data_IF_909272603371
#
_entry.id   IF_909272603371
#
_cell.length_a   1.000
_cell.length_b   1.000
_cell.length_c   1.000
_cell.angle_alpha   90.00
_cell.angle_beta   90.00
_cell.angle_gamma   90.00
#
_symmetry.space_group_name_H-M   'P 1'
#
loop_
_entity.id
_entity.type
_entity.pdbx_description
1 polymer ?
#
# COMPACT_ATOMS: atom_id res chain seq x y z
N UNK A 1 21.42 0.82 -19.00
CA UNK A 1 20.76 -0.17 -19.46
C UNK A 1 21.39 -0.60 -20.92
N UNK A 2 22.36 -1.55 -20.90
CA UNK A 2 23.03 -1.94 -22.10
C UNK A 2 21.59 -2.91 -22.73
N UNK A 3 20.85 -3.18 -23.33
CA UNK A 3 20.48 -4.21 -24.21
C UNK A 3 21.24 -4.88 -25.20
N UNK A 4 21.74 -5.70 -25.23
CA UNK A 4 22.27 -6.35 -26.37
C UNK A 4 21.29 -7.99 -26.53
N UNK A 5 20.24 -7.69 -27.45
CA UNK A 5 19.64 -8.59 -27.67
C UNK A 5 20.61 -9.72 -28.39
N UNK A 6 21.05 -10.90 -27.97
CA UNK A 6 21.45 -12.04 -28.45
C UNK A 6 20.52 -12.65 -29.50
N UNK A 7 20.21 -12.22 -30.81
CA UNK A 7 19.60 -12.87 -31.35
C UNK A 7 20.07 -13.83 -31.79
N UNK A 8 19.38 -15.28 -31.92
CA UNK A 8 19.80 -16.65 -31.97
C UNK A 8 18.43 -17.17 -33.04
N UNK A 9 18.52 -17.76 -33.87
CA UNK A 9 17.75 -18.40 -34.93
C UNK A 9 17.84 -19.59 -34.59
N UNK A 10 17.16 -20.48 -33.83
CA UNK A 10 16.70 -22.35 -33.90
C UNK A 10 17.55 -23.15 -35.60
N UNK A 11 18.45 -23.77 -34.99
CA UNK A 11 18.86 -24.68 -36.31
C UNK A 11 17.25 -26.13 -36.17
N UNK A 12 16.82 -26.05 -35.88
CA UNK A 12 15.54 -27.03 -35.77
C UNK A 12 14.83 -27.28 -37.55
N UNK A 13 14.89 -28.18 -37.76
CA UNK A 13 13.88 -27.91 -39.23
C UNK A 13 13.08 -29.10 -39.14
N UNK A 14 11.61 -27.99 -39.88
CA UNK A 14 10.36 -28.59 -39.78
C UNK A 14 9.59 -27.86 -39.62
N UNK A 15 7.77 -27.48 -39.40
CA UNK A 15 6.93 -26.80 -39.69
C UNK A 15 7.23 -25.36 -38.34
N UNK A 16 8.12 -25.82 -37.70
CA UNK A 16 8.83 -25.15 -36.43
C UNK A 16 9.92 -24.14 -36.43
N UNK A 17 10.22 -23.98 -37.75
CA UNK A 17 11.71 -23.41 -38.24
C UNK A 17 11.27 -21.87 -38.50
N UNK A 18 12.44 -21.04 -37.88
CA UNK A 18 12.09 -19.83 -37.80
C UNK A 18 11.59 -19.33 -36.69
N UNK A 19 11.66 -19.53 -35.41
CA UNK A 19 10.86 -18.58 -34.12
C UNK A 19 11.89 -17.91 -33.82
N UNK A 20 12.14 -16.72 -33.43
CA UNK A 20 12.94 -16.13 -32.81
C UNK A 20 12.43 -16.39 -31.30
N UNK A 21 13.69 -16.57 -30.54
CA UNK A 21 13.53 -16.42 -29.33
C UNK A 21 14.70 -15.38 -28.74
N UNK A 22 14.08 -14.52 -27.98
CA UNK A 22 14.47 -13.33 -26.60
C UNK A 22 15.15 -13.88 -25.57
N UNK A 23 16.45 -14.10 -25.25
CA UNK A 23 17.12 -14.53 -23.83
C UNK A 23 17.21 -13.17 -23.59
N UNK A 24 16.12 -13.19 -22.53
CA UNK A 24 16.59 -11.57 -21.45
C UNK A 24 17.30 -12.16 -20.26
N UNK A 25 18.13 -11.96 -20.09
CA UNK A 25 19.30 -12.13 -18.55
C UNK A 25 18.90 -11.13 -17.77
N UNK A 26 17.54 -11.49 -17.01
CA UNK A 26 17.70 -10.56 -15.73
C UNK A 26 18.68 -10.52 -14.64
N UNK A 27 19.86 -9.53 -14.80
CA UNK A 27 20.49 -9.48 -13.60
C UNK A 27 20.05 -9.02 -12.12
N UNK A 28 18.84 -9.21 -11.89
CA UNK A 28 18.09 -9.84 -10.42
C UNK A 28 18.81 -10.11 -9.91
N UNK A 29 19.53 -11.18 -9.87
CA UNK A 29 20.15 -12.07 -8.83
C UNK A 29 21.40 -11.80 -8.41
N UNK A 30 21.43 -10.84 -8.67
CA UNK A 30 22.86 -10.02 -8.00
C UNK A 30 23.20 -9.27 -6.42
N UNK A 31 22.07 -9.06 -6.42
CA UNK A 31 21.77 -8.29 -4.97
C UNK A 31 20.52 -9.41 -4.61
N UNK A 32 20.99 -9.49 -2.82
CA UNK A 32 20.27 -10.62 -2.14
C UNK A 32 18.92 -9.53 -1.96
N UNK A 33 17.50 -10.40 -2.07
CA UNK A 33 16.47 -9.59 -1.63
C UNK A 33 15.93 -9.95 0.02
N UNK A 34 15.93 -8.45 0.04
CA UNK A 34 15.41 -8.71 1.73
C UNK A 34 14.18 -7.46 2.10
N UNK A 35 14.15 -6.76 3.06
CA UNK A 35 12.38 -6.38 2.89
C UNK A 35 12.55 -4.82 2.15
N UNK A 36 14.36 -4.33 2.35
CA UNK A 36 13.65 -3.32 1.49
C UNK A 36 13.79 -3.29 0.25
N UNK A 37 13.76 -4.14 -0.53
CA UNK A 37 14.01 -4.30 -2.21
C UNK A 37 13.19 -5.68 -2.38
N UNK A 38 11.99 -6.19 -1.92
CA UNK A 38 11.35 -6.99 -2.36
C UNK A 38 10.82 -7.52 -3.53
N UNK A 39 10.22 -5.92 -3.82
CA UNK A 39 9.43 -5.47 -5.03
C UNK A 39 10.60 -6.13 -6.46
N UNK A 40 11.58 -6.40 -5.88
CA UNK A 40 12.68 -6.34 -6.98
C UNK A 40 12.55 -7.43 -8.17
N UNK A 41 11.63 -8.70 -7.11
CA UNK A 41 11.12 -9.86 -7.78
C UNK A 41 10.17 -9.84 -8.23
N UNK A 42 9.25 -8.62 -8.18
CA UNK A 42 8.30 -9.02 -9.23
C UNK A 42 8.20 -8.58 -10.90
N UNK A 43 7.75 -8.99 -11.44
CA UNK A 43 7.93 -8.50 -13.31
C UNK A 43 7.33 -7.30 -13.05
N UNK A 44 8.16 -6.92 -14.52
CA UNK A 44 7.66 -5.12 -14.72
C UNK A 44 5.68 -5.18 -15.02
N UNK A 45 5.47 -6.51 -15.66
CA UNK A 45 3.98 -6.20 -16.56
C UNK A 45 2.98 -7.36 -15.27
N UNK A 46 3.68 -7.07 -14.16
CA UNK A 46 3.03 -7.38 -12.53
C UNK A 46 1.47 -6.74 -12.38
N UNK A 47 0.39 -6.52 -12.99
CA UNK A 47 -0.39 -5.79 -12.12
C UNK A 47 -0.47 -5.84 -10.70
N UNK A 48 -0.30 -4.22 -10.20
CA UNK A 48 -0.23 -3.90 -8.68
C UNK A 48 -1.72 -4.46 -7.93
N UNK A 49 -2.82 -4.45 -8.31
CA UNK A 49 -4.29 -4.80 -8.07
C UNK A 49 -3.97 -6.07 -7.89
N UNK A 50 -3.42 -6.99 -8.08
CA UNK A 50 -3.13 -8.37 -8.35
C UNK A 50 -1.69 -8.80 -6.63
N UNK A 51 -1.38 -7.76 -6.74
CA UNK A 51 -0.10 -7.68 -5.56
C UNK A 51 -0.71 -7.77 -3.98
N UNK A 52 0.15 -8.48 -3.09
CA UNK A 52 -0.21 -8.70 -1.58
C UNK A 52 0.78 -7.90 -1.05
N UNK A 53 0.34 -6.65 -0.59
CA UNK A 53 1.34 -5.21 -0.11
C UNK A 53 0.64 -5.03 1.71
N UNK A 54 2.18 -5.21 2.07
CA UNK A 54 1.88 -5.01 3.51
C UNK A 54 1.92 -3.79 3.45
N UNK A 55 0.97 -2.74 4.35
CA UNK A 55 1.00 -1.64 4.56
C UNK A 55 0.39 -1.24 6.26
N UNK A 56 0.63 0.03 6.60
CA UNK A 56 0.40 0.47 8.51
C UNK A 56 -0.93 1.52 7.98
N UNK A 57 -1.83 1.45 9.15
CA UNK A 57 -2.91 2.30 9.74
C UNK A 57 -1.92 3.13 10.78
N UNK A 58 -2.56 4.25 9.80
CA UNK A 58 -2.27 5.66 10.58
C UNK A 58 -0.66 5.56 10.20
N UNK A 59 0.30 5.75 9.31
CA UNK A 59 1.30 5.57 9.18
C UNK A 59 1.66 6.76 9.58
N UNK A 60 1.70 7.74 10.05
CA UNK A 60 2.09 9.09 10.60
C UNK A 60 2.28 9.29 12.03
N UNK A 61 1.27 8.22 13.01
CA UNK A 61 1.25 8.45 14.18
C UNK A 61 2.37 7.73 15.41
N UNK A 62 3.69 7.60 14.66
CA UNK A 62 4.95 7.24 15.22
C UNK A 62 5.64 8.17 16.66
N UNK A 63 5.45 9.27 16.53
CA UNK A 63 5.66 10.13 17.39
C UNK A 63 4.22 10.57 18.19
N UNK A 64 3.27 9.30 18.35
CA UNK A 64 2.03 10.07 19.10
C UNK A 64 2.20 9.19 20.09
N UNK A 65 1.56 9.85 21.21
CA UNK A 65 1.35 9.07 22.53
C UNK A 65 0.46 7.54 22.74
N UNK A 66 0.71 7.03 23.62
CA UNK A 66 0.21 5.84 23.67
C UNK A 66 -0.74 4.93 23.61
N UNK A 67 -1.99 6.77 23.47
CA UNK A 67 -3.35 6.45 23.04
C UNK A 67 -3.70 6.80 21.89
N UNK A 68 -2.78 7.33 20.86
CA UNK A 68 -3.17 7.55 19.47
C UNK A 68 -2.25 7.00 18.47
N UNK A 69 -0.56 5.98 19.62
CA UNK A 69 0.15 5.58 18.67
C UNK A 69 0.30 4.44 17.73
N UNK A 70 -0.10 4.47 16.35
CA UNK A 70 -0.04 2.95 15.89
C UNK A 70 0.93 2.48 15.39
N UNK A 71 1.92 2.87 15.72
CA UNK A 71 3.17 2.83 14.65
C UNK A 71 4.82 2.88 15.43
N UNK A 72 5.45 2.45 15.64
CA UNK A 72 6.85 2.61 16.34
C UNK A 72 7.94 3.28 15.41
N UNK A 73 7.63 3.14 14.65
CA UNK A 73 9.07 3.22 13.23
C UNK A 73 8.75 4.66 12.55
N UNK A 74 9.51 5.65 12.38
CA UNK A 74 9.58 6.57 11.23
C UNK A 74 8.67 5.53 9.83
N UNK A 75 8.95 6.85 8.78
CA UNK A 75 8.65 6.63 7.27
C UNK A 75 9.73 5.82 7.11
N UNK A 76 10.77 5.62 6.95
CA UNK A 76 12.36 5.09 6.76
C UNK A 76 12.18 3.85 7.56
N UNK A 77 12.01 3.84 8.36
CA UNK A 77 11.88 2.21 9.43
C UNK A 77 10.76 1.47 8.75
N UNK A 78 9.80 2.38 8.39
CA UNK A 78 8.73 1.12 8.02
C UNK A 78 8.96 1.16 6.79
N UNK A 79 9.56 1.33 5.67
CA UNK A 79 9.83 0.89 4.39
C UNK A 79 10.91 0.15 4.39
N UNK A 80 11.99 0.11 5.22
CA UNK A 80 12.90 -0.91 5.92
C UNK A 80 12.35 -2.11 6.22
N UNK A 81 10.88 -1.89 7.34
CA UNK A 81 10.73 -3.43 7.25
C UNK A 81 9.90 -3.56 5.91
N UNK A 82 9.89 -3.49 4.77
CA UNK A 82 8.98 -4.07 3.66
C UNK A 82 7.61 -3.56 3.59
N UNK A 83 7.15 -2.48 4.25
CA UNK A 83 6.21 -1.60 3.93
C UNK A 83 6.07 -0.90 2.59
N UNK A 84 4.73 -1.22 2.10
CA UNK A 84 4.99 -0.47 1.04
C UNK A 84 3.59 0.40 0.59
N UNK A 85 2.51 0.41 1.65
CA UNK A 85 0.94 1.21 1.51
C UNK A 85 1.51 2.28 3.38
N UNK A 86 0.76 3.14 2.51
CA UNK A 86 0.92 3.91 3.68
C UNK A 86 -1.24 4.56 4.03
N UNK A 87 -1.15 4.75 4.98
CA UNK A 87 -2.73 5.55 5.20
C UNK A 87 -2.06 6.59 6.07
N UNK A 88 -2.22 7.85 5.57
CA UNK A 88 -1.61 8.96 5.81
C UNK A 88 -2.74 9.92 6.33
N UNK A 89 -2.78 10.26 7.09
CA UNK A 89 -3.65 11.14 8.11
C UNK A 89 -3.25 12.88 8.34
N UNK A 90 -3.53 13.86 7.83
CA UNK A 90 -3.57 14.83 7.42
C UNK A 90 -4.17 15.85 8.05
N UNK A 91 -3.64 17.08 8.57
CA UNK A 91 -4.44 18.01 8.84
C UNK A 91 -3.93 19.63 9.02
N UNK A 92 -4.36 20.46 8.08
CA UNK A 92 -3.74 22.07 7.66
C UNK A 92 -3.91 22.51 9.17
N UNK A 93 -2.58 22.82 9.84
CA UNK A 93 -2.05 23.90 10.60
C UNK A 93 -1.10 24.63 10.86
N UNK A 94 -1.50 26.05 10.65
CA UNK A 94 -0.54 27.02 10.29
C UNK A 94 -0.13 27.14 9.13
N UNK A 95 -0.64 27.18 8.05
CA UNK A 95 -0.56 26.58 6.50
C UNK A 95 0.21 25.67 6.08
N UNK A 96 0.47 24.85 7.05
CA UNK A 96 1.18 23.37 6.83
C UNK A 96 0.63 22.32 6.93
N UNK A 97 0.88 21.57 6.20
CA UNK A 97 0.34 19.74 6.16
C UNK A 97 1.01 19.21 7.33
N UNK A 98 0.48 19.00 8.49
CA UNK A 98 1.28 18.03 9.73
C UNK A 98 0.57 17.06 9.36
N UNK A 99 0.88 15.92 10.17
CA UNK A 99 0.75 14.47 10.44
C UNK A 99 -0.09 14.62 11.86
N UNK A 100 -1.12 13.85 11.70
CA UNK A 100 -2.10 13.78 12.69
C UNK A 100 -3.27 12.42 13.05
N UNK A 101 -3.66 12.05 14.20
CA UNK A 101 -4.62 11.24 14.44
C UNK A 101 -6.01 12.14 15.13
N UNK A 102 -6.97 12.06 14.43
CA UNK A 102 -7.76 12.63 14.82
C UNK A 102 -7.26 14.46 14.90
N UNK A 103 -7.64 15.01 16.57
CA UNK A 103 -7.38 16.12 16.93
C UNK A 103 -5.90 16.38 17.22
N UNK A 104 -5.41 15.10 17.46
CA UNK A 104 -3.85 14.58 18.25
C UNK A 104 -2.84 15.02 17.04
N UNK A 105 -2.37 16.48 17.20
CA UNK A 105 -1.22 17.08 15.61
C UNK A 105 -0.03 16.75 16.06
N UNK A 106 0.77 15.76 15.29
CA UNK A 106 2.24 15.69 15.35
C UNK A 106 3.08 16.82 15.00
N UNK A 107 4.13 16.70 15.53
CA UNK A 107 5.46 18.04 15.22
C UNK A 107 5.78 17.17 14.09
N UNK A 108 5.07 16.52 12.71
CA UNK A 108 5.59 16.42 11.66
C UNK A 108 5.01 16.35 10.36
N UNK A 109 5.32 16.95 9.24
CA UNK A 109 4.63 17.34 8.26
C UNK A 109 4.87 16.20 6.87
N UNK A 110 3.60 16.35 6.55
CA UNK A 110 3.40 15.25 4.83
C UNK A 110 4.93 15.85 3.97
N UNK A 111 5.50 17.00 3.82
CA UNK A 111 6.70 17.12 2.66
C UNK A 111 7.87 16.46 3.68
N UNK A 112 8.27 16.91 4.68
CA UNK A 112 9.60 16.48 5.00
C UNK A 112 9.39 15.10 5.92
N UNK A 113 8.40 14.44 6.36
CA UNK A 113 8.79 13.37 6.71
C UNK A 113 8.17 11.91 6.21
N UNK A 114 7.30 12.53 5.16
CA UNK A 114 6.66 11.29 4.23
C UNK A 114 6.95 11.46 3.02
N UNK A 115 7.15 13.11 2.01
CA UNK A 115 7.06 12.82 1.00
C UNK A 115 8.47 12.77 0.54
N UNK A 116 9.31 13.66 1.12
CA UNK A 116 11.56 12.89 1.11
C UNK A 116 11.76 12.10 1.73
N UNK A 117 10.85 11.58 2.70
CA UNK A 117 11.94 10.10 2.97
C UNK A 117 11.32 8.97 2.11
N UNK A 118 10.30 9.07 1.68
CA UNK A 118 9.90 8.32 0.17
C UNK A 118 10.77 8.49 -0.73
N UNK A 119 11.03 9.42 -1.11
CA UNK A 119 11.72 9.81 -2.12
C UNK A 119 13.06 9.43 -2.11
N UNK A 120 13.77 9.50 -1.10
CA UNK A 120 15.15 9.21 -0.45
C UNK A 120 15.45 7.68 -0.83
N UNK A 121 14.19 6.57 0.09
CA UNK A 121 13.53 5.39 0.18
C UNK A 121 13.81 4.95 -1.79
N UNK A 122 13.16 5.48 -2.44
CA UNK A 122 12.88 5.19 -3.55
C UNK A 122 14.37 5.40 -4.84
N UNK A 123 14.83 6.30 -4.29
CA UNK A 123 16.05 6.63 -4.89
C UNK A 123 17.03 5.81 -4.70
N UNK A 124 17.43 5.10 -3.54
CA UNK A 124 17.88 4.33 -3.04
C UNK A 124 17.43 2.60 -3.64
N UNK A 125 16.21 2.74 -3.53
CA UNK A 125 16.02 1.28 -3.83
C UNK A 125 14.90 1.17 -5.39
N UNK A 126 15.16 1.89 -6.03
CA UNK A 126 14.26 1.88 -7.67
C UNK A 126 13.67 1.38 -8.13
N UNK A 127 13.78 -0.21 -7.67
CA UNK A 127 13.18 -1.35 -7.69
C UNK A 127 11.17 -1.65 -6.89
N UNK A 128 11.47 -0.43 -6.26
CA UNK A 128 10.47 -0.51 -4.98
C UNK A 128 8.94 0.59 -5.68
N UNK A 129 8.13 0.52 -4.93
CA UNK A 129 6.99 1.05 -5.56
C UNK A 129 6.32 2.18 -3.59
N UNK A 130 5.75 3.13 -3.97
CA UNK A 130 5.12 3.21 -2.84
C UNK A 130 3.64 3.83 -2.80
N UNK A 131 2.65 3.23 -2.11
CA UNK A 131 1.34 3.68 -2.09
C UNK A 131 0.83 3.86 -1.10
N UNK A 132 0.11 5.30 -1.21
CA UNK A 132 -0.52 6.12 -0.32
C UNK A 132 -1.68 6.94 -0.46
N UNK A 133 -2.66 6.11 0.56
CA UNK A 133 -3.94 7.50 0.69
C UNK A 133 -3.64 8.31 1.77
N UNK A 134 -4.37 9.33 1.37
CA UNK A 134 -4.26 10.94 1.94
C UNK A 134 -5.75 11.13 2.45
N UNK A 135 -5.95 11.39 3.81
CA UNK A 135 -6.87 11.60 4.52
C UNK A 135 -6.83 13.01 5.39
N UNK A 136 -7.81 13.91 4.83
CA UNK A 136 -8.09 14.94 5.72
C UNK A 136 -8.59 14.57 7.17
N UNK A 137 -7.85 14.57 8.58
CA UNK A 137 -8.59 13.57 9.65
C UNK A 137 -9.16 14.63 10.81
N UNK A 138 -8.80 16.11 10.52
CA UNK A 138 -9.62 17.21 11.39
C UNK A 138 -9.39 18.24 10.07
N UNK A 139 -10.17 19.46 10.55
CA UNK A 139 -10.58 20.51 10.06
C UNK A 139 -10.55 21.93 10.87
N UNK A 140 -9.48 22.84 11.01
CA UNK A 140 -9.16 23.55 11.61
C UNK A 140 -10.24 24.84 11.53
N UNK A 141 -9.91 24.89 9.82
CA UNK A 141 -10.69 25.99 9.46
C UNK A 141 -12.05 25.87 8.91
N UNK A 142 -12.69 25.34 8.89
CA UNK A 142 -13.87 24.78 8.91
C UNK A 142 -14.37 25.09 7.42
N UNK A 143 -14.25 25.59 6.56
CA UNK A 143 -14.21 26.02 4.82
C UNK A 143 -14.04 24.68 4.14
N UNK A 144 -15.28 23.47 4.36
CA UNK A 144 -14.96 22.89 4.04
C UNK A 144 -13.80 21.99 2.87
N UNK A 145 -12.70 21.90 3.51
CA UNK A 145 -11.40 21.58 2.73
C UNK A 145 -10.86 22.54 1.86
N UNK A 146 -11.11 23.90 2.01
CA UNK A 146 -10.64 24.41 0.06
C UNK A 146 -8.89 24.92 0.84
N UNK A 147 -8.59 25.15 2.07
CA UNK A 147 -7.64 25.46 2.17
C UNK A 147 -6.42 24.47 2.01
N UNK A 148 -6.99 23.25 2.58
CA UNK A 148 -6.18 21.88 2.69
C UNK A 148 -6.06 21.65 0.89
N UNK A 149 -6.70 21.65 1.01
CA UNK A 149 -6.64 21.15 -1.12
C UNK A 149 -5.74 21.49 -1.77
N UNK A 150 -5.58 22.97 -1.29
CA UNK A 150 -4.95 23.92 -2.07
C UNK A 150 -3.21 23.83 -1.67
N UNK A 151 -3.39 23.52 -0.39
CA UNK A 151 -1.57 23.10 0.73
C UNK A 151 -1.18 21.81 -0.22
N UNK A 152 -2.11 20.75 -0.54
CA UNK A 152 -2.11 19.46 -0.55
C UNK A 152 -1.72 19.81 -2.13
N UNK A 153 -2.47 20.06 -3.27
CA UNK A 153 -2.13 20.82 -4.65
C UNK A 153 -1.06 21.20 -4.77
N UNK A 154 -0.33 22.26 -3.82
CA UNK A 154 1.23 23.15 -3.47
C UNK A 154 2.11 22.32 -2.84
N UNK A 155 1.67 21.59 -1.91
CA UNK A 155 3.26 20.67 -1.60
C UNK A 155 3.72 19.27 -2.54
N UNK A 156 2.47 19.05 -3.45
CA UNK A 156 3.10 17.93 -4.73
C UNK A 156 3.60 18.42 -5.27
N UNK A 157 3.78 19.83 -5.86
CA UNK A 157 4.63 20.20 -6.89
C UNK A 157 5.36 21.62 -6.26
N UNK A 158 5.64 21.41 -5.18
CA UNK A 158 6.70 22.30 -4.81
C UNK A 158 8.34 22.19 -4.36
N UNK A 159 8.15 20.93 -4.66
CA UNK A 159 9.90 19.98 -4.20
C UNK A 159 9.96 19.44 -5.96
N UNK A 160 11.08 19.99 -6.26
CA UNK A 160 11.54 19.40 -7.44
C UNK A 160 12.47 18.41 -7.45
N UNK A 161 12.90 18.01 -6.09
CA UNK A 161 13.34 16.93 -5.32
C UNK A 161 12.81 15.43 -5.23
N UNK A 162 11.57 16.08 -5.07
CA UNK A 162 10.36 15.21 -4.61
C UNK A 162 9.48 14.65 -5.78
N UNK A 163 9.36 15.61 -6.52
CA UNK A 163 8.50 15.73 -7.83
C UNK A 163 8.48 14.47 -9.13
N UNK A 164 10.10 14.28 -9.03
CA UNK A 164 10.27 13.31 -9.83
C UNK A 164 9.75 11.78 -9.76
N UNK A 165 9.60 11.47 -8.41
CA UNK A 165 8.94 10.13 -7.40
C UNK A 165 8.07 10.08 -7.89
N UNK A 166 6.58 11.50 -7.75
CA UNK A 166 4.91 11.24 -7.72
C UNK A 166 5.00 10.72 -8.88
N UNK A 167 3.95 9.72 -8.67
CA UNK A 167 3.39 8.95 -9.59
C UNK A 167 2.26 9.93 -10.43
N UNK A 168 2.60 9.77 -11.79
CA UNK A 168 1.24 10.46 -12.46
C UNK A 168 0.02 9.68 -12.71
N UNK A 169 -1.13 9.80 -13.35
CA UNK A 169 -2.28 9.20 -13.25
C UNK A 169 -2.45 8.07 -12.75
N UNK A 170 -3.11 6.84 -11.80
CA UNK A 170 -3.59 6.06 -11.45
C UNK A 170 -4.43 5.19 -12.91
N UNK A 171 -4.10 4.36 -12.75
CA UNK A 171 -4.56 3.20 -14.06
C UNK A 171 -5.61 1.97 -13.44
N UNK A 172 -6.36 1.81 -13.74
CA UNK A 172 -7.18 0.46 -13.41
C UNK A 172 -6.27 -0.55 -13.42
N UNK A 173 -5.28 -1.02 -14.66
CA UNK A 173 -4.13 -1.82 -14.81
C UNK A 173 -2.68 -1.58 -14.89
N UNK A 174 -2.55 -0.81 -13.43
CA UNK A 174 -1.32 -0.32 -13.25
C UNK A 174 -0.50 -1.04 -13.14
N UNK A 175 0.78 -1.71 -13.75
CA UNK A 175 1.65 -2.59 -13.57
C UNK A 175 3.06 -1.94 -13.16
N UNK A 176 3.74 -2.91 -12.43
CA UNK A 176 5.00 -2.39 -11.33
C UNK A 176 6.06 -2.25 -12.58
N UNK A 177 5.92 -2.36 -13.38
CA UNK A 177 7.03 -1.32 -14.43
C UNK A 177 7.02 0.20 -14.54
N UNK A 178 5.38 0.42 -14.52
CA UNK A 178 5.31 2.02 -14.40
C UNK A 178 5.39 2.32 -13.50
N UNK A 179 5.01 1.84 -12.32
CA UNK A 179 5.27 2.46 -10.78
C UNK A 179 6.70 2.45 -9.99
N UNK A 180 7.63 1.34 -10.54
CA UNK A 180 9.29 1.36 -9.84
C UNK A 180 9.37 2.50 -10.09
N UNK A 181 10.19 3.12 -8.71
CA UNK A 181 11.15 4.46 -8.55
C UNK A 181 10.17 5.63 -7.90
N UNK A 182 8.28 5.44 -7.81
CA UNK A 182 7.63 5.76 -7.94
C UNK A 182 6.74 5.55 -6.80
N UNK A 183 5.93 6.96 -6.21
CA UNK A 183 4.64 7.05 -5.23
C UNK A 183 3.49 7.21 -5.56
N UNK A 184 2.62 6.14 -5.45
CA UNK A 184 1.36 6.29 -6.12
C UNK A 184 0.71 7.23 -4.85
N UNK A 185 -0.46 8.38 -5.18
CA UNK A 185 -1.06 9.29 -4.02
C UNK A 185 -1.91 9.48 -4.36
N UNK A 186 -3.34 8.65 -3.80
CA UNK A 186 -4.71 8.94 -3.77
C UNK A 186 -5.39 9.58 -2.80
N UNK A 187 -6.29 10.80 -3.22
CA UNK A 187 -6.82 11.16 -1.97
C UNK A 187 -8.39 10.33 -1.46
N UNK A 188 -8.59 10.57 -0.16
CA UNK A 188 -9.91 10.04 0.16
C UNK A 188 -10.85 10.81 0.18
N UNK A 189 -10.79 11.78 0.29
CA UNK A 189 -12.19 12.63 -0.09
C UNK A 189 -13.11 12.75 -1.07
N UNK A 190 -12.47 12.03 -2.14
CA UNK A 190 -14.22 11.59 -2.80
C UNK A 190 -14.60 13.29 -4.23
N UNK A 191 -13.89 14.13 -3.91
CA UNK A 191 -14.01 15.90 -4.90
C UNK A 191 -13.04 15.87 -5.10
N UNK A 192 -11.71 15.36 -4.62
CA UNK A 192 -10.62 16.26 -4.52
C UNK A 192 -9.76 14.84 -5.25
N UNK A 193 -9.23 15.34 -6.48
CA UNK A 193 -7.68 14.64 -7.03
C UNK A 193 -6.71 14.91 -6.76
N UNK A 194 -5.69 14.31 -6.57
CA UNK A 194 -4.18 14.41 -6.64
C UNK A 194 -3.66 14.30 -7.87
N UNK A 195 -1.88 14.43 -8.20
CA UNK A 195 -1.68 13.90 -9.50
C UNK A 195 -1.77 12.74 -9.73
N UNK A 196 -1.99 11.41 -8.84
CA UNK A 196 -2.73 9.88 -9.21
C UNK A 196 -4.13 10.03 -9.54
N UNK A 197 -4.84 10.69 -8.23
CA UNK A 197 -6.76 9.98 -8.62
C UNK A 197 -6.86 10.07 -7.40
N UNK A 198 -8.26 9.83 -6.86
CA UNK A 198 -8.87 9.78 -6.02
C UNK A 198 -9.57 8.82 -5.36
N UNK A 199 -10.67 8.57 -3.97
CA UNK A 199 -11.07 7.18 -4.18
C UNK A 199 -12.46 7.87 -4.00
N UNK A 200 -13.86 7.70 -4.30
CA UNK A 200 -14.79 8.29 -4.82
C UNK A 200 -15.58 8.40 -3.18
N UNK A 201 -15.43 8.00 -2.40
CA UNK A 201 -16.65 7.53 -1.28
C UNK A 201 -15.35 6.06 0.00
N UNK A 202 -15.27 7.12 1.10
CA UNK A 202 -15.23 6.26 2.20
C UNK A 202 -15.97 6.51 3.24
N UNK A 203 -16.93 5.18 3.56
CA UNK A 203 -17.85 4.95 4.43
C UNK A 203 -17.11 4.70 5.50
N UNK A 204 -17.96 5.40 6.64
CA UNK A 204 -17.37 5.09 8.28
C UNK A 204 -17.70 3.59 8.47
N UNK A 205 -16.96 3.34 9.36
CA UNK A 205 -16.88 1.83 9.99
C UNK A 205 -17.57 1.09 9.35
N UNK A 206 -17.33 0.36 8.43
CA UNK A 206 -18.03 -0.57 7.76
C UNK A 206 -17.06 -1.39 6.59
N UNK A 207 -17.49 -2.85 5.82
CA UNK A 207 -16.93 -3.66 4.66
C UNK A 207 -17.89 -2.07 3.74
N UNK A 208 -17.13 -2.31 2.94
CA UNK A 208 -18.17 -1.19 1.36
C UNK A 208 -17.38 -1.69 0.39
N UNK A 209 -17.69 -1.54 -0.86
CA UNK A 209 -16.95 -1.22 -2.46
C UNK A 209 -16.97 0.45 -2.47
N UNK A 210 -16.31 0.90 -3.37
CA UNK A 210 -15.76 1.78 -4.15
C UNK A 210 -15.86 2.22 -5.09
N UNK A 211 -15.33 3.21 -5.55
CA UNK A 211 -14.31 3.51 -6.66
C UNK A 211 -12.99 4.06 -6.89
N UNK A 212 -12.17 3.85 -7.23
CA UNK A 212 -10.70 4.31 -7.21
C UNK A 212 -10.64 5.10 -8.88
N UNK A 213 -11.05 6.18 -8.78
CA UNK A 213 -11.02 7.10 -9.88
C UNK A 213 -9.51 8.03 -10.08
N UNK A 214 -8.68 7.83 -11.82
CA UNK A 214 -7.64 8.48 -12.30
C UNK A 214 -8.26 9.75 -12.49
N UNK A 215 -6.96 10.49 -12.96
CA UNK A 215 -7.23 11.76 -13.10
C UNK A 215 -8.00 12.07 -14.30
N UNK A 216 -8.14 11.26 -15.36
CA UNK A 216 -9.01 10.84 -16.59
C UNK A 216 -10.33 10.09 -16.82
N UNK A 217 -10.37 9.70 -15.39
CA UNK A 217 -12.16 9.49 -15.10
C UNK A 217 -12.19 8.03 -14.95
N UNK A 218 -11.05 7.56 -15.60
CA UNK A 218 -11.43 5.90 -15.82
C UNK A 218 -11.22 5.63 -14.34
N UNK A 219 -12.11 4.31 -14.28
CA UNK A 219 -12.20 3.93 -13.07
C UNK A 219 -11.95 2.30 -12.39
N UNK A 220 -11.45 1.75 -11.38
CA UNK A 220 -12.00 0.13 -11.00
C UNK A 220 -12.78 0.28 -9.62
N UNK A 221 -12.99 -1.12 -9.60
CA UNK A 221 -13.42 -1.00 -7.90
C UNK A 221 -12.12 -1.14 -6.94
N UNK A 222 -12.79 -0.82 -5.51
CA UNK A 222 -12.25 -1.04 -4.11
C UNK A 222 -13.11 -1.49 -3.35
N UNK A 223 -12.17 -3.00 -2.81
CA UNK A 223 -13.08 -3.19 -1.88
C UNK A 223 -12.16 -2.94 -0.48
N UNK A 224 -13.11 -2.66 0.52
CA UNK A 224 -12.64 -2.42 2.13
C UNK A 224 -12.63 -2.64 3.06
N UNK A 225 -12.15 -2.99 3.62
CA UNK A 225 -12.90 -3.47 5.05
C UNK A 225 -12.22 -2.38 6.49
N UNK A 226 -12.45 -1.52 6.56
CA UNK A 226 -12.37 -0.51 7.26
C UNK A 226 -13.51 -0.59 8.69
N UNK A 227 -14.05 -1.46 8.99
CA UNK A 227 -14.79 -1.53 10.51
C UNK A 227 -13.91 -1.56 11.61
N UNK A 228 -13.61 -0.64 12.29
CA UNK A 228 -12.55 0.13 13.15
C UNK A 228 -13.44 0.20 14.34
N UNK A 229 -14.46 0.17 14.68
CA UNK A 229 -15.18 0.04 16.22
C UNK A 229 -16.20 -1.38 15.86
N UNK A 230 -15.64 -2.59 16.38
CA UNK A 230 -16.58 -3.78 16.57
C UNK A 230 -16.05 -4.22 17.83
N UNK A 231 -15.89 -5.51 18.25
CA UNK A 231 -16.00 -6.86 18.54
C UNK A 231 -14.48 -7.52 17.77
N UNK A 232 -13.58 -7.76 18.69
CA UNK A 232 -12.57 -8.65 18.28
C UNK A 232 -12.63 -9.58 17.32
N UNK A 233 -13.57 -10.62 17.79
CA UNK A 233 -14.02 -12.02 16.96
C UNK A 233 -14.69 -11.46 15.71
N UNK A 234 -15.68 -10.31 15.77
CA UNK A 234 -16.30 -9.86 14.36
C UNK A 234 -15.17 -8.72 14.00
N UNK A 235 -13.89 -8.21 14.20
CA UNK A 235 -13.08 -7.74 13.83
C UNK A 235 -12.22 -8.69 12.78
N UNK A 236 -11.67 -10.34 13.05
CA UNK A 236 -11.34 -11.02 12.69
C UNK A 236 -11.90 -11.72 11.38
N UNK A 237 -13.26 -12.11 11.93
CA UNK A 237 -14.52 -12.21 10.83
C UNK A 237 -13.85 -11.66 9.13
N UNK A 238 -14.44 -10.12 9.77
CA UNK A 238 -14.52 -9.65 8.29
C UNK A 238 -13.30 -9.05 8.10
N UNK A 239 -12.31 -8.98 8.52
CA UNK A 239 -10.84 -9.27 7.64
C UNK A 239 -10.49 -10.69 7.25
N UNK A 240 -10.91 -11.82 7.39
CA UNK A 240 -10.97 -12.53 6.70
C UNK A 240 -12.06 -12.67 5.33
N UNK A 241 -13.39 -12.25 5.92
CA UNK A 241 -13.91 -12.41 4.76
C UNK A 241 -13.70 -11.23 3.33
N UNK A 242 -13.32 -10.35 3.78
CA UNK A 242 -12.62 -9.37 2.61
C UNK A 242 -10.72 -9.70 2.10
N UNK A 243 -10.07 -10.91 2.54
CA UNK A 243 -9.35 -11.55 2.43
C UNK A 243 -9.62 -12.76 1.24
N UNK A 244 -10.42 -13.37 1.62
CA UNK A 244 -11.45 -14.34 1.11
C UNK A 244 -12.11 -13.84 -0.39
N UNK A 245 -12.63 -12.52 -0.24
CA UNK A 245 -13.43 -11.39 -1.37
C UNK A 245 -12.20 -11.29 -2.66
N UNK A 246 -11.01 -11.13 -2.09
CA UNK A 246 -9.64 -10.77 -2.67
C UNK A 246 -9.08 -11.87 -3.63
N UNK A 247 -9.20 -13.15 -2.30
CA UNK A 247 -8.77 -14.48 -3.38
C UNK A 247 -9.23 -14.60 -4.29
N UNK A 248 -10.60 -14.57 -4.17
CA UNK A 248 -11.47 -15.04 -5.65
C UNK A 248 -11.45 -13.85 -6.52
N UNK A 249 -11.65 -12.54 -5.76
CA UNK A 249 -10.99 -11.96 -7.68
C UNK A 249 -9.99 -11.66 -8.22
N UNK A 250 -8.77 -12.50 -7.48
CA UNK A 250 -7.24 -12.70 -8.11
C UNK A 250 -7.36 -13.49 -8.94
N UNK A 251 -8.23 -14.66 -9.71
CA UNK A 251 -8.10 -15.05 -10.76
C UNK A 251 -9.27 -14.53 -11.80
N UNK A 252 -9.91 -13.73 -11.57
CA UNK A 252 -10.80 -12.74 -12.24
C UNK A 252 -9.84 -11.82 -13.11
N UNK A 253 -10.60 -11.17 -14.31
CA UNK A 253 -10.03 -10.48 -15.34
C UNK A 253 -9.84 -9.06 -14.77
N UNK A 254 -11.11 -8.83 -14.12
CA UNK A 254 -11.05 -7.65 -13.13
C UNK A 254 -10.14 -6.84 -12.61
N UNK A 255 -9.59 -5.81 -12.88
CA UNK A 255 -8.27 -4.72 -12.36
C UNK A 255 -8.73 -4.27 -10.35
N UNK A 256 -9.47 -5.22 -9.88
CA UNK A 256 -10.34 -4.95 -8.54
C UNK A 256 -9.09 -4.87 -7.46
N UNK A 257 -9.63 -3.74 -6.69
CA UNK A 257 -8.48 -3.52 -5.47
C UNK A 257 -9.15 -3.72 -4.24
N UNK A 258 -8.16 -4.33 -3.36
CA UNK A 258 -8.81 -4.78 -1.92
C UNK A 258 -8.09 -4.06 -1.12
N UNK A 259 -8.31 -3.49 0.02
CA UNK A 259 -7.89 -2.73 0.97
C UNK A 259 -7.98 -3.59 2.53
N UNK A 260 -7.32 -4.04 3.47
CA UNK A 260 -8.05 -4.47 4.68
C UNK A 260 -7.52 -4.07 5.56
N UNK A 261 -8.08 -3.41 6.80
CA UNK A 261 -7.64 -3.15 8.03
C UNK A 261 -7.50 -3.86 8.75
N UNK A 262 -6.85 -4.18 9.55
CA UNK A 262 -6.57 -4.95 10.77
C UNK A 262 -6.54 -4.20 11.93
N UNK A 263 -6.27 -3.37 11.96
CA UNK A 263 -6.45 -2.13 12.46
C UNK A 263 -8.41 -1.69 13.68
N UNK A 264 -8.80 -1.65 14.87
CA UNK A 264 -9.85 -1.53 15.21
C UNK A 264 -9.27 -0.52 16.50
N UNK A 265 -10.60 -0.37 17.70
CA UNK A 265 -10.12 0.56 18.50
C UNK A 265 -11.48 -0.11 19.65
N UNK A 266 -11.88 -1.25 19.55
CA UNK A 266 -12.72 -2.31 20.16
C UNK A 266 -14.32 -1.65 19.86
N UNK A 267 -15.47 -2.14 20.60
CA UNK A 267 -16.59 -1.97 20.49
C UNK A 267 -16.92 -0.68 20.89
N UNK A 268 -16.56 -0.06 21.43
CA UNK A 268 -16.58 1.29 22.79
C UNK A 268 -15.64 2.03 21.99
N UNK A 269 -14.80 2.06 21.28
CA UNK A 269 -13.98 3.27 20.47
C UNK A 269 -12.96 3.75 21.56
N UNK A 270 -12.04 2.84 22.51
CA UNK A 270 -11.04 3.12 23.23
C UNK A 270 -10.36 2.17 23.68
N UNK A 271 -10.32 1.52 22.83
CA UNK A 271 -8.95 0.34 23.07
C UNK A 271 -8.20 0.99 22.29
N UNK A 272 -6.71 0.88 23.17
CA UNK A 272 -5.25 1.64 22.73
C UNK A 272 -4.60 0.90 21.66
N UNK A 273 -3.96 1.06 20.39
CA UNK A 273 -3.28 0.48 19.27
C UNK A 273 -2.91 -0.79 19.75
N UNK A 274 -1.92 -0.50 21.20
CA UNK A 274 -0.73 -1.50 21.42
C UNK A 274 -1.48 -2.84 21.75
N UNK A 275 -2.58 -2.46 22.18
CA UNK A 275 -3.62 -3.55 23.10
C UNK A 275 -4.40 -4.64 22.34
N UNK A 276 -5.17 -3.43 21.22
CA UNK A 276 -6.14 -3.87 20.89
C UNK A 276 -5.14 -4.78 19.26
N UNK A 277 -4.20 -4.37 18.94
CA UNK A 277 -3.21 -5.42 17.62
C UNK A 277 -2.94 -6.92 18.70
N UNK A 278 -2.70 -6.59 19.89
CA UNK A 278 -2.62 -7.79 20.82
C UNK A 278 -3.28 -9.14 20.28
N UNK A 279 -4.47 -8.33 20.42
CA UNK A 279 -6.00 -9.69 20.28
C UNK A 279 -5.89 -9.93 18.68
N UNK A 280 -6.37 -8.86 17.81
CA UNK A 280 -6.37 -9.12 16.37
C UNK A 280 -5.36 -10.13 16.05
N UNK A 281 -4.23 -9.63 15.55
CA UNK A 281 -2.76 -9.70 14.56
C UNK A 281 -2.47 -10.83 14.60
N UNK A 282 -2.66 -11.84 16.13
CA UNK A 282 -2.24 -13.16 16.38
C UNK A 282 -3.34 -13.93 15.85
N UNK A 283 -4.49 -13.68 15.37
CA UNK A 283 -5.51 -14.50 14.54
C UNK A 283 -5.65 -14.55 13.12
N UNK A 284 -4.81 -13.02 12.83
CA UNK A 284 -5.04 -12.56 10.78
C UNK A 284 -4.09 -14.00 10.24
N UNK A 285 -2.87 -13.78 11.33
CA UNK A 285 -1.59 -14.82 11.16
C UNK A 285 -1.60 -16.04 10.82
N UNK A 286 -3.29 -16.55 12.21
CA UNK A 286 -3.36 -17.74 12.05
C UNK A 286 -4.03 -17.99 10.41
N UNK A 287 -5.04 -17.08 10.62
CA UNK A 287 -6.21 -17.71 9.14
C UNK A 287 -4.63 -16.94 7.74
N UNK A 288 -4.00 -16.29 7.58
CA UNK A 288 -2.81 -16.35 6.40
C UNK A 288 -1.71 -17.53 6.23
N UNK A 289 -1.54 -18.22 7.47
CA UNK A 289 -1.14 -19.52 7.32
C UNK A 289 -1.60 -20.45 6.99
N UNK A 290 -3.05 -20.56 7.67
CA UNK A 290 -3.89 -21.87 7.34
C UNK A 290 -5.04 -21.77 6.48
N UNK A 291 -4.90 -20.47 5.87
CA UNK A 291 -6.18 -21.40 4.93
C UNK A 291 -5.63 -21.14 3.71
N UNK A 292 -5.89 -22.35 3.04
CA UNK A 292 -5.68 -22.62 1.81
C UNK A 292 -6.32 -21.98 0.98
N UNK A 293 -7.06 -21.37 0.87
CA UNK A 293 -8.21 -21.27 -0.10
C UNK A 293 -7.54 -19.42 -0.65
N UNK A 294 -6.47 -18.76 0.29
CA UNK A 294 -5.74 -17.94 0.37
C UNK A 294 -4.91 -17.46 -0.91
N UNK A 295 -5.37 -16.41 -1.86
CA UNK A 295 -4.59 -16.51 -3.06
C UNK A 295 -3.64 -14.80 -2.89
N UNK A 296 -4.00 -14.23 -2.34
CA UNK A 296 -3.38 -12.58 -2.26
C UNK A 296 -4.59 -12.41 -0.68
N UNK A 297 -3.19 -11.59 -0.30
CA UNK A 297 -3.84 -10.43 0.92
C UNK A 297 -4.69 -9.05 0.23
N UNK A 298 -4.54 -8.87 -1.11
CA UNK A 298 -4.54 -7.54 -1.89
C UNK A 298 -3.16 -6.65 -0.82
N UNK A 299 -4.04 -5.01 -0.29
CA UNK A 299 -3.52 -4.25 0.32
C UNK A 299 -3.88 -4.57 1.68
N UNK A 300 -2.91 -5.39 2.75
CA UNK A 300 -3.01 -5.74 4.26
C UNK A 300 -2.27 -4.21 5.29
N UNK A 301 -3.44 -3.27 6.30
CA UNK A 301 -3.01 -2.62 6.67
C UNK A 301 -3.02 -2.67 8.12
N UNK A 302 -1.93 -2.93 9.14
CA UNK A 302 -1.81 -3.07 10.43
C UNK A 302 -1.18 -2.40 11.61
N UNK A 303 -1.20 -1.86 12.74
CA UNK A 303 -0.31 -1.30 13.51
C UNK A 303 1.08 -1.90 13.60
N UNK A 304 1.81 -0.84 14.12
CA UNK A 304 3.68 -1.50 14.32
C UNK A 304 3.91 -1.95 13.49
N UNK A 305 4.33 -1.59 12.32
CA UNK A 305 5.05 -2.16 11.44
C UNK A 305 6.92 -3.16 12.08
N UNK A 306 6.47 -4.58 11.96
CA UNK A 306 7.37 -5.36 12.43
C UNK A 306 7.22 -6.11 14.01
N UNK A 307 6.16 -5.72 14.11
CA UNK A 307 5.91 -6.53 15.54
C UNK A 307 5.99 -7.90 15.62
N UNK A 308 6.23 -9.35 16.04
CA UNK A 308 6.22 -10.39 16.46
C UNK A 308 6.79 -11.03 15.09
N UNK A 309 8.36 -10.43 15.04
CA UNK A 309 9.58 -10.85 14.20
C UNK A 309 9.01 -10.64 12.59
N UNK A 310 8.55 -9.19 12.39
CA UNK A 310 7.83 -8.80 10.98
C UNK A 310 6.74 -9.83 10.55
N UNK A 311 5.99 -10.36 11.88
CA UNK A 311 4.86 -11.56 11.17
C UNK A 311 3.78 -10.95 9.93
N UNK A 312 2.91 -10.38 10.22
CA UNK A 312 1.95 -9.61 9.14
C UNK A 312 2.98 -8.92 7.92
N UNK A 313 4.07 -8.21 8.00
CA UNK A 313 4.40 -7.76 7.00
C UNK A 313 5.26 -9.37 6.07
N UNK A 314 6.05 -10.10 6.72
CA UNK A 314 6.52 -10.95 5.99
C UNK A 314 6.04 -12.10 5.45
N UNK A 315 4.31 -11.85 6.04
CA UNK A 315 3.07 -13.36 5.29
C UNK A 315 2.58 -12.48 4.45
N UNK A 316 2.85 -10.96 4.18
CA UNK A 316 2.05 -10.19 3.12
C UNK A 316 2.89 -10.61 2.07
N UNK A 317 4.24 -10.52 2.04
CA UNK A 317 5.37 -10.27 1.19
C UNK A 317 5.46 -11.75 0.28
N UNK A 318 5.37 -12.57 1.09
CA UNK A 318 5.26 -13.69 0.62
C UNK A 318 4.21 -14.67 -0.29
N UNK A 319 3.24 -13.62 0.27
CA UNK A 319 1.99 -13.86 -1.20
C UNK A 319 2.16 -13.62 -2.52
N UNK A 320 3.48 -13.01 -2.34
CA UNK A 320 4.07 -12.69 -3.95
C UNK A 320 4.26 -13.79 -4.62
N UNK A 321 5.37 -14.99 -3.63
CA UNK A 321 6.01 -15.80 -4.61
C UNK A 321 4.86 -16.98 -5.35
N UNK A 322 5.64 -16.74 -6.72
CA UNK A 322 4.99 -17.90 -7.45
C UNK A 322 5.05 -19.13 -7.72
N UNK A 323 6.46 -19.10 -7.35
CA UNK A 323 6.64 -20.24 -7.59
C UNK A 323 6.37 -21.52 -6.26
N UNK A 324 5.74 -20.89 -5.46
CA UNK A 324 5.51 -21.67 -4.41
C UNK A 324 3.95 -21.91 -4.45
N UNK A 325 3.14 -22.77 -4.53
CA UNK A 325 2.09 -22.41 -3.63
C UNK A 325 1.78 -22.12 -2.20
N UNK A 326 0.84 -21.31 -1.86
CA UNK A 326 1.35 -20.20 -0.24
C UNK A 326 1.25 -21.42 0.63
N UNK A 327 1.72 -22.48 0.70
CA UNK A 327 1.32 -23.80 1.84
C UNK A 327 2.71 -24.89 1.86
N UNK A 328 4.21 -24.37 1.44
CA UNK A 328 4.86 -25.75 1.73
C UNK A 328 6.10 -24.57 2.84
N UNK A 329 6.30 -23.97 3.34
CA UNK A 329 7.00 -23.00 3.98
C UNK A 329 7.29 -22.24 4.41
N UNK A 330 6.28 -22.43 6.22
CA UNK A 330 5.78 -21.49 6.87
C UNK A 330 6.97 -21.93 8.38
#
# INVERSE_FOLDING_TARGET
MYHTPLEGKSNAQGPVAGRTYTLSLKLRQLISTTYANWMQDMEDDRLVCKMSIPGTHDTGAWSGNWWVKTQDKDIKGQLESGIRFFDIRLVLADGVLKLCHASNVFDRTFHKDVLRATADFLREHPSETVIMTIKRDHDYDKDGGNKYRTAVGNVLRADPYVTPYIAGSFSPTLTMGELRGKMLILSREGWYSTNSGWIDRWYDNKQFSTNIYSTNHSRTTLNVEDTYRCAAGDKVNLVRQNLLKASEAYGGAAPDWFITFCSYTGPNGIGTPNAVTGYVDPHVINILKGDHQLRTTGILLFNFAGWWDNGLTNIAIKFNDTATPPLKQW
#
